data_IF_642219174001
#
_entry.id   IF_642219174001
#
_cell.length_a   1.000
_cell.length_b   1.000
_cell.length_c   1.000
_cell.angle_alpha   90.00
_cell.angle_beta   90.00
_cell.angle_gamma   90.00
#
_symmetry.space_group_name_H-M   'P 1'
#
loop_
_entity.id
_entity.type
_entity.pdbx_description
1 polymer ?
#
# COMPACT_ATOMS: atom_id res chain seq x y z
N UNK A 1 2.87 -23.19 28.12
CA UNK A 1 3.32 -24.05 26.92
C UNK A 1 2.53 -23.25 26.05
N UNK A 2 1.70 -22.21 26.17
CA UNK A 2 0.76 -21.89 24.45
C UNK A 2 1.03 -20.26 24.65
N UNK A 3 2.07 -19.76 25.27
CA UNK A 3 2.61 -18.47 25.18
C UNK A 3 3.74 -18.55 24.11
N UNK A 4 4.28 -19.17 24.12
CA UNK A 4 5.80 -19.15 23.25
C UNK A 4 5.49 -19.26 21.55
N UNK A 5 4.32 -20.17 21.20
CA UNK A 5 4.25 -20.25 20.05
C UNK A 5 3.52 -18.54 19.30
N UNK A 6 2.97 -18.13 20.01
CA UNK A 6 2.28 -16.98 19.41
C UNK A 6 2.98 -15.92 19.51
N UNK A 7 4.63 -15.76 20.17
CA UNK A 7 5.21 -14.65 19.85
C UNK A 7 6.14 -15.05 18.70
N UNK A 8 6.45 -16.45 18.32
CA UNK A 8 7.03 -16.86 17.13
C UNK A 8 6.56 -16.46 15.50
N UNK A 9 5.15 -16.25 15.71
CA UNK A 9 4.47 -16.00 14.51
C UNK A 9 4.42 -14.82 14.69
N UNK A 10 4.50 -13.91 15.44
CA UNK A 10 4.59 -12.22 15.53
C UNK A 10 5.68 -11.56 14.84
N UNK A 11 7.16 -12.54 14.91
CA UNK A 11 8.28 -12.06 14.54
C UNK A 11 8.61 -12.34 13.48
N UNK A 12 7.99 -13.67 12.85
CA UNK A 12 8.42 -13.87 11.29
C UNK A 12 7.67 -12.61 10.22
N UNK A 13 6.40 -12.28 10.66
CA UNK A 13 5.89 -11.16 9.71
C UNK A 13 7.13 -9.68 10.07
N UNK A 14 7.60 -9.10 10.74
CA UNK A 14 8.35 -8.35 10.80
C UNK A 14 9.84 -8.50 10.37
N UNK A 15 10.45 -10.05 10.39
CA UNK A 15 11.71 -10.01 9.30
C UNK A 15 11.74 -10.44 7.83
N UNK A 16 10.69 -10.28 6.95
CA UNK A 16 10.45 -10.78 5.93
C UNK A 16 11.15 -9.72 4.74
N UNK A 17 12.17 -9.92 4.22
CA UNK A 17 12.42 -9.19 3.31
C UNK A 17 11.18 -8.43 2.24
N UNK A 18 11.02 -7.38 2.39
CA UNK A 18 9.82 -6.58 1.37
C UNK A 18 9.61 -6.78 0.08
N UNK A 19 10.24 -8.49 -0.44
CA UNK A 19 10.37 -8.51 -2.06
C UNK A 19 10.11 -9.79 -2.21
N UNK A 20 9.46 -10.72 -1.69
CA UNK A 20 9.20 -12.46 -1.95
C UNK A 20 7.86 -13.24 -1.62
N UNK A 21 7.03 -12.78 -0.91
CA UNK A 21 5.71 -14.16 -0.66
C UNK A 21 3.94 -13.32 -1.06
N UNK A 22 3.97 -11.82 -0.89
CA UNK A 22 2.79 -11.55 -1.32
C UNK A 22 2.22 -11.78 -2.67
N UNK A 23 2.52 -12.16 -3.35
CA UNK A 23 2.38 -12.48 -5.04
C UNK A 23 1.49 -13.56 -5.29
N UNK A 24 0.93 -14.23 -3.97
CA UNK A 24 0.57 -15.72 -4.37
C UNK A 24 -0.67 -15.92 -4.95
N UNK A 25 -1.65 -15.23 -5.19
CA UNK A 25 -3.19 -15.34 -5.74
C UNK A 25 -3.69 -14.17 -6.48
N UNK A 26 -2.70 -13.05 -7.67
CA UNK A 26 -3.16 -12.25 -8.37
C UNK A 26 -3.59 -13.21 -9.66
N UNK A 27 -4.11 -12.80 -10.46
CA UNK A 27 -5.09 -13.63 -11.88
C UNK A 27 -3.25 -12.92 -12.71
N UNK A 28 -3.64 -13.72 -13.26
CA UNK A 28 -1.61 -13.77 -14.55
C UNK A 28 -1.62 -12.35 -14.86
N UNK A 29 -3.03 -11.95 -15.18
CA UNK A 29 -3.35 -10.66 -16.43
C UNK A 29 -3.09 -9.52 -15.00
N UNK A 30 -3.04 -9.47 -13.72
CA UNK A 30 -2.81 -8.46 -12.94
C UNK A 30 -1.39 -8.11 -12.77
N UNK A 31 -0.37 -9.17 -13.19
CA UNK A 31 0.93 -9.53 -12.98
C UNK A 31 1.68 -7.88 -13.32
N UNK A 32 1.67 -7.39 -14.59
CA UNK A 32 2.29 -6.50 -15.09
C UNK A 32 1.41 -4.67 -14.28
N UNK A 33 0.56 -5.06 -13.99
CA UNK A 33 -0.01 -4.05 -13.00
C UNK A 33 0.73 -3.68 -11.53
N UNK A 34 0.71 -5.25 -10.95
CA UNK A 34 1.82 -4.83 -9.73
C UNK A 34 3.50 -4.17 -9.88
N UNK A 35 3.92 -4.75 -10.79
CA UNK A 35 5.17 -4.02 -11.77
C UNK A 35 5.60 -3.18 -12.15
N UNK A 36 4.59 -2.73 -12.59
CA UNK A 36 4.16 -0.86 -12.52
C UNK A 36 4.55 -0.47 -11.25
N UNK A 37 3.62 -0.74 -10.20
CA UNK A 37 3.61 -0.26 -8.65
C UNK A 37 4.86 -0.17 -8.19
N UNK A 38 5.57 -1.64 -8.03
CA UNK A 38 7.00 -1.67 -7.68
C UNK A 38 7.99 -0.94 -8.55
N UNK A 39 7.74 -0.71 -9.93
CA UNK A 39 8.44 0.02 -10.47
C UNK A 39 8.57 1.67 -10.22
N UNK A 40 7.47 2.14 -9.83
CA UNK A 40 7.14 3.62 -9.39
C UNK A 40 7.48 3.27 -8.37
N UNK A 41 7.26 2.83 -7.29
CA UNK A 41 8.21 3.18 -5.64
C UNK A 41 9.69 2.88 -5.71
N UNK A 42 9.75 2.31 -6.41
CA UNK A 42 11.36 1.82 -5.96
C UNK A 42 12.50 2.97 -6.99
N UNK A 43 12.09 3.41 -8.12
CA UNK A 43 12.44 4.23 -9.40
C UNK A 43 11.96 5.58 -9.00
N UNK A 44 11.14 5.96 -9.34
CA UNK A 44 10.33 6.87 -9.66
C UNK A 44 9.92 7.79 -8.31
N UNK A 45 9.12 7.39 -7.21
CA UNK A 45 8.72 7.93 -5.90
C UNK A 45 10.28 8.32 -5.21
N UNK A 46 11.35 7.89 -5.30
CA UNK A 46 12.48 8.62 -4.91
C UNK A 46 13.27 9.67 -5.79
N UNK A 47 13.05 9.49 -6.91
CA UNK A 47 13.68 10.66 -7.93
C UNK A 47 11.67 11.98 -8.19
N UNK A 48 11.36 11.69 -7.74
CA UNK A 48 10.12 12.85 -7.60
C UNK A 48 9.71 13.97 -6.52
N UNK A 49 10.56 12.93 -5.39
CA UNK A 49 10.35 14.37 -4.05
C UNK A 49 9.28 14.55 -3.56
N UNK A 50 8.34 14.11 -4.44
CA UNK A 50 6.60 14.82 -3.61
C UNK A 50 6.20 13.57 -3.11
N UNK A 51 5.82 13.96 -1.89
CA UNK A 51 5.58 12.69 -0.81
C UNK A 51 3.72 12.93 -0.92
N UNK A 52 3.62 11.88 -1.00
CA UNK A 52 1.74 11.86 -1.24
C UNK A 52 1.05 12.11 0.06
N UNK A 53 0.14 13.29 0.14
CA UNK A 53 -0.26 13.75 1.72
C UNK A 53 -0.99 12.64 2.67
N UNK A 54 -1.17 11.24 1.77
CA UNK A 54 -2.03 10.48 2.13
C UNK A 54 -1.37 9.56 3.27
N UNK A 55 -1.78 8.27 4.02
CA UNK A 55 -1.39 7.66 4.37
C UNK A 55 -2.50 6.10 4.24
N UNK A 56 -2.27 5.12 3.99
CA UNK A 56 -1.03 4.35 3.10
C UNK A 56 -0.98 5.34 1.72
N UNK A 57 0.16 5.73 1.51
CA UNK A 57 0.90 6.31 0.41
C UNK A 57 -0.09 5.91 -1.08
N UNK A 58 -0.21 6.81 -2.06
CA UNK A 58 -1.46 5.93 -2.97
C UNK A 58 -0.92 4.98 -3.81
N UNK A 59 0.67 4.63 -3.76
CA UNK A 59 1.16 3.52 -4.82
C UNK A 59 0.80 2.14 -4.05
N UNK A 60 1.57 2.50 -2.47
CA UNK A 60 1.48 1.53 -1.77
C UNK A 60 -0.75 1.39 -0.89
N UNK A 61 -1.49 2.30 -1.07
CA UNK A 61 -2.73 1.54 -0.99
C UNK A 61 -3.17 1.14 -2.42
N UNK A 62 -2.30 1.15 -3.45
CA UNK A 62 -2.88 0.30 -4.82
C UNK A 62 -2.43 -0.99 -4.65
N UNK A 63 -1.25 -1.07 -4.15
CA UNK A 63 -0.48 -2.18 -4.29
C UNK A 63 -1.73 -3.11 -3.38
N UNK A 64 -1.59 -2.58 -1.90
CA UNK A 64 -2.82 -3.51 -0.99
C UNK A 64 -3.84 -3.78 -1.91
N UNK A 65 -4.47 -2.61 -2.20
CA UNK A 65 -6.21 -2.88 -2.93
C UNK A 65 -5.70 -4.14 -3.89
N UNK A 66 -5.03 -4.17 -4.95
CA UNK A 66 -4.95 -4.97 -6.39
C UNK A 66 -4.14 -6.55 -4.98
N UNK A 67 -3.55 -6.78 -4.57
CA UNK A 67 -3.72 -7.95 -3.46
C UNK A 67 -4.55 -8.29 -3.30
N UNK A 68 -5.68 -7.99 -3.04
CA UNK A 68 -6.73 -7.92 -1.65
C UNK A 68 -8.49 -8.50 -2.59
N UNK A 69 -7.90 -7.26 -3.95
CA UNK A 69 -9.45 -7.58 -4.42
C UNK A 69 -9.13 -7.26 -5.78
N UNK A 70 -7.75 -7.75 -6.38
CA UNK A 70 -7.62 -7.78 -7.72
C UNK A 70 -8.15 -7.17 -9.10
N UNK A 71 -8.65 -7.02 -9.47
CA UNK A 71 -9.12 -6.08 -10.42
C UNK A 71 -10.20 -4.97 -10.20
N UNK A 72 -11.00 -4.92 -9.07
CA UNK A 72 -11.80 -3.90 -8.48
C UNK A 72 -10.55 -3.46 -7.60
N UNK A 73 -9.13 -4.08 -7.18
CA UNK A 73 -8.50 -3.06 -6.65
C UNK A 73 -7.96 -1.93 -7.19
N UNK A 74 -8.05 -2.25 -8.55
CA UNK A 74 -7.07 -1.16 -9.76
C UNK A 74 -8.21 0.06 -9.97
N UNK A 75 -9.60 -0.12 -10.06
CA UNK A 75 -10.77 0.86 -9.52
C UNK A 75 -10.44 1.43 -8.56
N UNK A 76 -11.01 0.64 -7.36
CA UNK A 76 -10.26 1.62 -6.42
C UNK A 76 -8.96 2.30 -5.78
N UNK A 77 -8.11 1.64 -6.67
CA UNK A 77 -6.69 2.74 -7.10
C UNK A 77 -6.85 4.20 -7.62
N UNK A 78 -7.63 3.91 -8.72
CA UNK A 78 -7.77 4.92 -9.55
C UNK A 78 -8.60 5.95 -8.96
N UNK A 79 -9.92 5.84 -8.44
CA UNK A 79 -10.56 6.02 -7.49
C UNK A 79 -9.92 7.22 -6.23
N UNK A 80 -9.19 6.37 -5.60
CA UNK A 80 -8.13 7.02 -4.79
C UNK A 80 -7.27 8.15 -5.40
N UNK A 81 -6.64 7.75 -6.70
CA UNK A 81 -5.81 8.78 -7.29
C UNK A 81 -6.85 10.19 -7.76
N UNK A 82 -7.91 10.15 -7.60
CA UNK A 82 -8.47 11.04 -7.69
C UNK A 82 -9.11 12.16 -6.72
N UNK A 83 -9.38 11.30 -5.80
CA UNK A 83 -10.01 11.72 -4.04
C UNK A 83 -8.29 12.66 -3.75
N UNK A 84 -7.04 11.76 -3.53
CA UNK A 84 -5.34 12.57 -3.23
C UNK A 84 -5.51 13.82 -3.83
N UNK A 85 -5.84 13.99 -5.13
CA UNK A 85 -5.92 15.35 -5.88
C UNK A 85 -6.78 15.99 -5.73
N UNK A 86 -8.29 15.67 -5.30
CA UNK A 86 -8.88 17.15 -4.76
C UNK A 86 -9.62 16.86 -3.74
N UNK A 87 -9.73 15.72 -2.69
CA UNK A 87 -10.85 15.27 -1.27
C UNK A 87 -9.70 15.50 -0.32
N UNK A 88 -9.14 16.13 -0.16
CA UNK A 88 -8.17 15.79 0.88
C UNK A 88 -8.91 16.35 2.49
N UNK A 89 -9.22 17.33 2.52
CA UNK A 89 -10.39 17.84 3.31
C UNK A 89 -11.07 17.00 4.15
N UNK A 90 -11.61 15.86 3.38
CA UNK A 90 -12.39 14.96 3.85
C UNK A 90 -12.25 14.20 4.63
N UNK A 91 -10.91 13.85 4.98
CA UNK A 91 -10.29 12.46 5.29
C UNK A 91 -9.39 13.36 6.87
N UNK A 92 -9.74 11.96 8.05
CA UNK A 92 -8.75 12.21 9.74
C UNK A 92 -7.28 13.03 9.27
N UNK A 93 -6.89 13.54 9.90
CA UNK A 93 -5.90 13.70 9.66
C UNK A 93 -4.92 13.25 10.95
N UNK A 94 -3.59 12.00 10.57
CA UNK A 94 -2.83 11.65 11.70
C UNK A 94 -1.59 12.20 11.41
N UNK A 95 -0.71 12.16 12.40
CA UNK A 95 0.59 12.10 12.11
C UNK A 95 1.50 11.26 11.92
N UNK A 96 2.19 10.77 10.93
CA UNK A 96 3.11 9.83 10.93
C UNK A 96 4.26 9.89 10.17
N UNK A 97 5.55 9.71 11.00
CA UNK A 97 6.81 9.15 10.63
C UNK A 97 7.16 11.30 11.19
N UNK A 98 6.42 12.18 11.75
CA UNK A 98 6.20 13.74 12.15
C UNK A 98 6.01 14.28 11.30
N UNK A 99 5.21 14.11 10.39
CA UNK A 99 4.67 14.54 9.22
C UNK A 99 2.75 14.63 9.11
N UNK A 100 2.21 15.55 9.03
CA UNK A 100 0.77 15.66 9.01
C UNK A 100 0.30 14.72 8.03
N UNK A 101 -0.35 13.87 7.92
CA UNK A 101 -1.31 12.76 6.84
C UNK A 101 -2.52 12.77 6.77
N UNK A 102 -2.96 12.28 5.73
CA UNK A 102 -4.78 12.25 5.65
C UNK A 102 -4.93 10.28 5.39
N UNK A 103 -5.31 9.92 6.41
CA UNK A 103 -5.67 8.27 6.28
C UNK A 103 -6.82 7.87 5.43
N UNK A 104 -6.65 6.65 4.94
CA UNK A 104 -7.53 6.19 3.62
C UNK A 104 -7.08 4.83 4.07
N UNK A 105 -7.40 4.01 5.31
CA UNK A 105 -7.52 2.40 4.96
C UNK A 105 -8.56 1.62 3.47
N UNK A 106 -7.25 1.15 2.97
CA UNK A 106 -8.14 0.44 1.75
C UNK A 106 -8.98 -0.72 2.79
N UNK A 107 -10.68 -0.78 2.39
CA UNK A 107 -11.45 -1.68 2.80
C UNK A 107 -11.30 -2.54 1.71
#
# INVERSE_FOLDING_TARGET
MLICIYSETYYQENNLPSDTTFVKSVPLLIKPAMYTIEFYQNYLGKIKGSYCPMYPSCSEYGRLAISENGFLGIIKTFDRLHRCSHDLENYDVIIFDGEMRYLDEPN
#
